data_IF_994284438401
#
_entry.id   IF_994284438401
#
_cell.length_a   1.000
_cell.length_b   1.000
_cell.length_c   1.000
_cell.angle_alpha   90.00
_cell.angle_beta   90.00
_cell.angle_gamma   90.00
#
_symmetry.space_group_name_H-M   'P 1'
#
loop_
_entity.id
_entity.type
_entity.pdbx_description
1 polymer ?
#
# COMPACT_ATOMS: atom_id res chain seq x y z
N UNK A 1 10.05 10.09 -1.47
CA UNK A 1 9.50 9.45 -2.87
C UNK A 1 9.22 10.25 -3.67
N UNK A 2 9.21 11.97 -3.89
CA UNK A 2 8.92 12.62 -4.70
C UNK A 2 9.98 13.11 -5.95
N UNK A 3 11.10 13.17 -5.56
CA UNK A 3 12.11 13.54 -6.55
C UNK A 3 12.39 12.71 -7.94
N UNK A 4 12.67 11.67 -7.63
CA UNK A 4 13.15 10.73 -8.80
C UNK A 4 12.35 10.36 -9.53
N UNK A 5 10.95 10.39 -9.50
CA UNK A 5 9.44 10.18 -10.40
C UNK A 5 9.53 11.07 -10.90
N UNK A 6 9.44 12.76 -10.12
CA UNK A 6 8.95 13.36 -10.74
C UNK A 6 10.13 13.93 -11.97
N UNK A 7 11.68 13.97 -11.60
CA UNK A 7 12.74 13.67 -12.38
C UNK A 7 12.55 13.30 -13.74
N UNK A 8 12.56 12.18 -13.56
CA UNK A 8 12.11 10.77 -14.51
C UNK A 8 10.87 11.16 -15.35
N UNK A 9 9.51 11.84 -14.77
CA UNK A 9 8.40 12.16 -15.58
C UNK A 9 8.51 13.53 -16.24
N UNK A 10 9.05 14.51 -15.71
CA UNK A 10 9.90 15.62 -16.06
C UNK A 10 11.05 15.56 -17.51
N UNK A 11 11.80 14.81 -17.48
CA UNK A 11 12.88 14.31 -18.00
C UNK A 11 12.31 13.27 -19.78
N UNK A 12 10.99 13.50 -20.08
CA UNK A 12 10.33 12.32 -21.17
C UNK A 12 10.86 11.21 -21.05
N UNK A 13 11.22 10.67 -19.51
CA UNK A 13 12.17 9.21 -19.96
C UNK A 13 10.61 8.16 -20.27
N UNK A 14 11.23 7.31 -21.19
CA UNK A 14 10.34 6.31 -21.69
C UNK A 14 8.61 5.73 -20.60
N UNK A 15 7.97 5.85 -20.75
CA UNK A 15 6.84 5.30 -20.12
C UNK A 15 6.79 4.08 -19.19
N UNK A 16 7.76 2.58 -20.21
CA UNK A 16 8.49 1.78 -19.62
C UNK A 16 9.06 1.68 -18.12
N UNK A 17 9.99 2.75 -17.94
CA UNK A 17 10.68 3.14 -16.85
C UNK A 17 9.93 3.55 -15.78
N UNK A 18 9.03 4.30 -15.81
CA UNK A 18 8.04 4.42 -14.61
C UNK A 18 7.45 3.51 -14.51
N UNK A 19 6.89 2.36 -15.18
CA UNK A 19 5.95 1.24 -15.20
C UNK A 19 6.98 0.32 -14.59
N UNK A 20 8.00 0.21 -14.76
CA UNK A 20 9.29 -1.17 -14.41
C UNK A 20 9.98 -0.24 -12.70
N UNK A 21 9.59 0.87 -12.45
CA UNK A 21 9.66 1.56 -10.87
C UNK A 21 8.58 1.04 -10.11
N UNK A 22 7.80 1.05 -10.43
CA UNK A 22 6.27 0.95 -9.88
C UNK A 22 5.53 -0.44 -9.73
N UNK A 23 5.93 -1.06 -10.89
CA UNK A 23 5.07 -2.61 -10.87
C UNK A 23 5.73 -3.34 -9.85
N UNK A 24 7.46 -3.57 -9.62
CA UNK A 24 7.51 -4.62 -8.81
C UNK A 24 7.00 -4.37 -6.99
N UNK A 25 6.70 -3.11 -6.70
CA UNK A 25 6.02 -3.16 -5.60
C UNK A 25 4.36 -2.84 -5.33
N UNK A 26 3.85 -2.12 -6.52
CA UNK A 26 2.22 -1.93 -7.14
C UNK A 26 1.31 -2.94 -6.80
N UNK A 27 1.88 -4.34 -7.33
CA UNK A 27 1.21 -5.33 -6.66
C UNK A 27 0.67 -5.71 -6.06
N UNK A 28 1.33 -5.76 -4.76
CA UNK A 28 1.50 -5.83 -3.24
C UNK A 28 0.83 -4.64 -2.90
N UNK A 29 0.67 -3.13 -3.45
CA UNK A 29 0.17 -2.27 -2.64
C UNK A 29 -1.15 -1.40 -2.75
N UNK A 30 -1.70 -1.74 -4.20
CA UNK A 30 -3.11 -1.93 -4.73
C UNK A 30 -3.65 -2.74 -4.17
N UNK A 31 -3.49 -3.71 -3.60
CA UNK A 31 -4.68 -4.99 -3.29
C UNK A 31 -4.72 -4.58 -1.57
N UNK A 32 -3.43 -4.83 -0.94
CA UNK A 32 -3.53 -4.02 0.40
C UNK A 32 -4.52 -2.72 0.57
N UNK A 33 -4.30 -1.81 0.07
CA UNK A 33 -4.88 -0.20 -0.21
C UNK A 33 -6.67 -0.39 -0.04
N UNK A 34 -6.80 -1.52 -1.49
CA UNK A 34 -8.30 -1.77 -1.73
C UNK A 34 -8.93 -2.78 -0.15
N UNK A 35 -8.39 -3.49 0.48
CA UNK A 35 -8.83 -4.94 1.57
C UNK A 35 -8.32 -3.64 2.52
N UNK A 36 -7.41 -2.71 3.19
CA UNK A 36 -7.70 -1.74 4.43
C UNK A 36 -8.49 -0.67 4.13
N UNK A 37 -8.88 0.02 2.77
CA UNK A 37 -10.34 0.44 2.30
C UNK A 37 -11.79 -0.18 2.88
N UNK A 38 -12.07 -1.51 2.01
CA UNK A 38 -12.78 -2.12 2.60
C UNK A 38 -13.02 -2.54 4.03
N UNK A 39 -11.90 -3.02 4.67
CA UNK A 39 -12.25 -2.79 6.02
C UNK A 39 -12.45 -1.78 7.09
N UNK A 40 -11.85 -0.91 6.49
CA UNK A 40 -11.74 0.86 7.24
C UNK A 40 -12.83 1.62 7.30
N UNK A 41 -13.75 1.01 6.06
CA UNK A 41 -15.14 1.66 6.05
C UNK A 41 -16.07 1.26 6.91
N UNK A 42 -16.05 -0.39 7.07
CA UNK A 42 -17.08 -1.22 7.14
C UNK A 42 -17.23 -1.03 8.52
N UNK A 43 -16.09 -0.54 9.66
CA UNK A 43 -16.48 -0.05 10.99
C UNK A 43 -17.09 1.30 11.18
N UNK A 44 -17.07 2.18 10.90
CA UNK A 44 -17.81 3.28 10.94
C UNK A 44 -19.11 3.45 10.34
N UNK A 45 -19.76 2.30 9.34
CA UNK A 45 -21.16 2.31 8.93
C UNK A 45 -21.75 1.47 9.93
N UNK A 46 -21.71 0.59 10.73
CA UNK A 46 -22.18 0.17 12.07
C UNK A 46 -21.82 0.93 13.34
N UNK A 47 -21.36 2.34 13.42
CA UNK A 47 -21.15 3.05 14.28
C UNK A 47 -21.90 4.16 14.31
N UNK A 48 -23.09 4.55 13.21
CA UNK A 48 -24.02 5.17 13.42
C UNK A 48 -25.03 4.96 13.70
N UNK A 49 -25.30 3.30 14.22
CA UNK A 49 -26.35 2.83 14.61
C UNK A 49 -25.51 2.09 16.35
N UNK A 50 -24.93 2.57 16.50
CA UNK A 50 -24.01 2.11 18.04
C UNK A 50 -24.45 3.07 18.99
N UNK A 51 -24.89 4.38 18.85
CA UNK A 51 -25.25 5.23 19.95
C UNK A 51 -26.91 4.85 20.63
N UNK A 52 -27.85 3.40 19.54
CA UNK A 52 -28.60 3.19 20.35
C UNK A 52 -28.86 1.85 20.90
N UNK A 53 -27.62 1.40 20.51
CA UNK A 53 -28.11 -0.74 20.61
C UNK A 53 -26.11 -0.67 21.61
N UNK A 54 -26.00 -0.44 22.37
CA UNK A 54 -25.28 -0.80 23.87
C UNK A 54 -25.16 -1.93 24.25
N UNK A 55 -26.47 -2.95 24.07
CA UNK A 55 -26.47 -3.90 24.78
C UNK A 55 -26.68 -5.23 23.93
N UNK A 56 -26.04 -4.95 22.81
CA UNK A 56 -25.70 -6.18 21.47
C UNK A 56 -24.44 -6.44 21.74
N UNK A 57 -23.62 -5.91 22.27
CA UNK A 57 -21.88 -5.91 22.33
C UNK A 57 -21.40 -7.16 22.54
N UNK A 58 -22.04 -8.42 23.16
CA UNK A 58 -21.20 -9.33 23.41
C UNK A 58 -21.45 -10.93 22.54
N UNK A 59 -21.69 -10.35 21.28
CA UNK A 59 -22.07 -11.67 20.50
C UNK A 59 -21.63 -11.83 19.54
N UNK A 60 -20.64 -10.34 18.87
CA UNK A 60 -19.76 -10.48 17.57
C UNK A 60 -18.71 -10.57 17.41
N UNK A 61 -17.56 -11.18 18.83
CA UNK A 61 -16.75 -11.10 18.45
C UNK A 61 -15.92 -11.99 17.53
N UNK A 62 -16.23 -13.15 17.10
CA UNK A 62 -15.99 -13.35 15.89
C UNK A 62 -15.95 -12.75 14.33
N UNK A 63 -16.91 -11.78 14.43
CA UNK A 63 -17.19 -10.91 13.03
C UNK A 63 -15.81 -9.77 13.18
N UNK A 64 -15.34 -9.35 14.40
CA UNK A 64 -14.38 -8.56 14.49
C UNK A 64 -12.82 -9.04 14.34
N UNK A 65 -12.84 -10.60 14.57
CA UNK A 65 -11.81 -11.34 14.64
C UNK A 65 -11.62 -11.29 12.57
N UNK A 66 -12.45 -11.42 12.22
CA UNK A 66 -12.28 -11.47 10.47
C UNK A 66 -11.55 -10.16 9.87
N UNK A 67 -12.32 -9.23 10.22
CA UNK A 67 -11.68 -7.56 10.00
C UNK A 67 -10.52 -7.34 10.86
N UNK A 68 -10.05 -7.50 12.04
CA UNK A 68 -8.81 -7.88 12.16
C UNK A 68 -7.34 -8.02 11.32
N UNK A 69 -8.42 -9.62 11.20
CA UNK A 69 -7.18 -10.60 10.41
C UNK A 69 -6.79 -10.29 8.87
N UNK A 70 -8.24 -9.76 8.12
CA UNK A 70 -7.78 -8.88 6.87
C UNK A 70 -7.20 -7.73 6.88
N UNK A 71 -7.45 -6.64 8.20
CA UNK A 71 -6.54 -5.60 8.57
C UNK A 71 -4.68 -6.01 8.81
N UNK A 72 -4.64 -7.34 9.46
CA UNK A 72 -3.61 -7.63 9.87
C UNK A 72 -2.67 -8.50 8.15
N UNK A 73 -3.41 -9.05 7.56
CA UNK A 73 -2.92 -9.53 5.82
C UNK A 73 -2.75 -8.10 4.98
N UNK A 74 -4.11 -7.31 4.82
CA UNK A 74 -2.96 -6.08 4.43
C UNK A 74 -1.96 -5.20 4.76
N UNK A 75 -1.50 -5.11 6.06
CA UNK A 75 -0.81 -4.73 7.13
C UNK A 75 0.82 -5.39 6.38
N UNK A 76 1.17 -7.11 6.17
CA UNK A 76 1.83 -7.92 5.92
C UNK A 76 2.28 -7.26 4.21
N UNK A 77 1.40 -7.45 3.27
CA UNK A 77 1.07 -6.87 2.25
C UNK A 77 1.88 -5.71 1.94
N UNK A 78 1.96 -4.65 3.29
CA UNK A 78 2.50 -3.47 2.58
C UNK A 78 3.75 -3.37 3.04
N UNK A 79 4.13 -4.34 4.31
CA UNK A 79 5.65 -4.90 4.79
C UNK A 79 5.87 -5.61 3.50
N UNK A 80 5.81 -6.18 3.13
CA UNK A 80 6.22 -6.96 1.80
C UNK A 80 6.25 -6.11 0.36
N UNK A 81 5.61 -4.85 0.38
CA UNK A 81 6.11 -4.19 -0.70
C UNK A 81 7.05 -3.41 -0.49
N UNK A 82 7.50 -2.85 0.54
CA UNK A 82 8.34 -1.97 0.93
C UNK A 82 9.21 -2.92 1.15
N UNK A 83 9.69 -3.91 1.62
CA UNK A 83 10.74 -4.64 1.05
C UNK A 83 11.28 -4.65 -0.03
N UNK A 84 10.41 -4.90 -1.22
CA UNK A 84 10.30 -5.70 -2.58
C UNK A 84 10.88 -3.84 -2.89
N UNK A 85 10.68 -2.90 -2.68
CA UNK A 85 10.73 -1.30 -3.36
C UNK A 85 12.40 -1.13 -2.37
N UNK A 86 12.73 -1.07 -1.06
CA UNK A 86 14.22 -1.25 -0.65
C UNK A 86 14.72 -2.18 -1.26
N UNK A 87 14.89 -2.99 -1.71
CA UNK A 87 16.18 -4.26 -2.73
C UNK A 87 15.95 -4.19 -4.41
N UNK A 88 14.68 -4.30 -4.75
CA UNK A 88 14.81 -3.97 -6.07
C UNK A 88 14.58 -2.52 -6.59
N UNK A 89 13.42 -1.77 -6.37
CA UNK A 89 12.94 -0.22 -6.75
C UNK A 89 14.42 0.47 -6.32
N UNK A 90 15.16 0.23 -5.44
CA UNK A 90 16.35 1.56 -4.67
C UNK A 90 17.47 0.88 -5.69
N UNK A 91 17.64 -0.09 -5.93
CA UNK A 91 18.82 -0.65 -6.57
C UNK A 91 18.70 -0.21 -8.24
N UNK A 92 17.73 -0.05 -8.75
CA UNK A 92 17.35 0.57 -9.93
C UNK A 92 17.70 1.90 -9.90
N UNK A 93 17.08 2.62 -8.95
CA UNK A 93 17.35 4.09 -8.74
C UNK A 93 18.42 4.31 -8.80
N UNK A 94 19.64 4.08 -7.65
CA UNK A 94 20.73 4.15 -7.21
C UNK A 94 21.55 3.79 -8.59
N UNK A 95 21.08 2.46 -9.62
CA UNK A 95 22.09 2.22 -10.68
C UNK A 95 21.79 3.48 -11.84
N UNK A 96 20.79 3.89 -12.27
CA UNK A 96 20.60 5.17 -13.24
C UNK A 96 21.32 6.01 -13.02
N UNK A 97 20.95 6.63 -11.08
CA UNK A 97 21.57 7.36 -10.52
C UNK A 97 23.00 7.70 -10.74
N UNK A 98 24.12 6.57 -10.56
CA UNK A 98 25.33 6.26 -10.89
C UNK A 98 25.19 6.78 -12.32
N UNK A 99 24.90 5.84 -13.15
CA UNK A 99 25.19 6.49 -14.33
C UNK A 99 24.77 7.83 -14.93
N UNK A 100 24.05 8.81 -14.28
CA UNK A 100 24.10 10.19 -14.60
C UNK A 100 25.52 10.99 -13.88
N UNK A 101 25.80 10.55 -12.73
CA UNK A 101 27.09 10.72 -11.94
C UNK A 101 28.32 10.88 -12.91
N UNK A 102 28.21 9.76 -13.76
CA UNK A 102 29.51 9.57 -14.69
C UNK A 102 29.88 10.11 -15.74
N UNK A 103 28.90 11.60 -15.82
CA UNK A 103 29.39 12.60 -16.74
C UNK A 103 29.91 13.88 -16.45
#
# INVERSE_FOLDING_TARGET
>A
MSLIIRDSFLAETDPSLVLSLIVPHGIFEIPAIIIAGVVGFKIPYEDRSLFSRQKRANSDERRHKEYLTLASISIILIVIAAWIKANVTLKIAKAMLNSTKGI
#
